data_IF_548271273859
#
_entry.id   IF_548271273859
#
_cell.length_a   1.000
_cell.length_b   1.000
_cell.length_c   1.000
_cell.angle_alpha   90.00
_cell.angle_beta   90.00
_cell.angle_gamma   90.00
#
_symmetry.space_group_name_H-M   'P 1'
#
loop_
_entity.id
_entity.type
_entity.pdbx_description
1 polymer ?
#
# COMPACT_ATOMS: atom_id res chain seq x y z
N UNK A 1 18.14 -29.84 57.87
CA UNK A 1 17.39 -30.92 57.35
C UNK A 1 17.58 -30.57 55.92
N UNK A 2 17.13 -31.38 55.34
CA UNK A 2 18.09 -30.93 53.39
C UNK A 2 16.90 -30.05 53.19
N UNK A 3 17.68 -29.46 52.60
CA UNK A 3 17.29 -28.88 50.88
C UNK A 3 16.64 -29.81 49.58
N UNK A 4 16.09 -29.33 49.04
CA UNK A 4 16.01 -30.05 47.22
C UNK A 4 14.29 -30.46 47.05
N UNK A 5 13.72 -30.35 46.15
CA UNK A 5 14.12 -29.94 45.02
C UNK A 5 12.71 -29.03 43.82
N UNK A 6 13.55 -28.43 43.17
CA UNK A 6 12.78 -27.60 42.33
C UNK A 6 11.99 -28.16 40.75
N UNK A 7 10.92 -28.39 40.96
CA UNK A 7 10.02 -29.00 40.03
C UNK A 7 10.30 -27.80 38.77
N UNK A 8 11.02 -28.70 37.87
CA UNK A 8 11.10 -28.00 36.49
C UNK A 8 9.51 -27.94 35.89
N UNK A 9 9.40 -26.63 35.48
CA UNK A 9 8.51 -26.02 34.49
C UNK A 9 9.53 -25.20 34.05
N UNK A 10 10.09 -25.49 33.15
CA UNK A 10 10.08 -25.42 31.39
C UNK A 10 9.34 -24.69 30.82
N UNK A 11 8.92 -23.69 30.84
CA UNK A 11 7.84 -23.36 30.27
C UNK A 11 8.37 -22.91 28.52
N UNK A 12 7.75 -24.22 27.78
CA UNK A 12 8.21 -24.10 26.45
C UNK A 12 6.89 -23.01 26.03
N UNK A 13 7.61 -21.67 25.74
CA UNK A 13 6.70 -21.00 25.05
C UNK A 13 7.60 -20.87 23.37
N UNK A 14 7.37 -21.61 22.77
CA UNK A 14 7.79 -21.49 21.08
C UNK A 14 6.25 -21.69 20.26
N UNK A 15 5.86 -21.14 19.81
CA UNK A 15 4.98 -21.35 18.52
C UNK A 15 4.09 -20.38 18.26
N UNK A 16 4.34 -18.99 18.52
CA UNK A 16 3.47 -18.11 17.75
C UNK A 16 4.39 -17.43 16.17
N UNK A 17 5.08 -18.83 15.47
CA UNK A 17 5.89 -18.07 14.50
C UNK A 17 4.49 -17.60 13.49
N UNK A 18 4.56 -16.45 13.38
CA UNK A 18 3.75 -15.80 12.27
C UNK A 18 3.42 -16.49 11.22
N UNK A 19 1.94 -16.87 10.78
CA UNK A 19 1.72 -16.76 9.20
C UNK A 19 2.23 -16.07 8.70
N UNK A 20 3.67 -15.89 8.18
CA UNK A 20 4.32 -15.25 7.25
C UNK A 20 2.99 -15.37 6.01
N UNK A 21 2.44 -14.21 5.83
CA UNK A 21 1.74 -14.38 4.66
C UNK A 21 2.40 -14.07 3.38
N UNK A 22 2.33 -15.47 2.71
CA UNK A 22 3.02 -16.08 1.62
C UNK A 22 2.61 -15.05 0.46
N UNK A 23 3.69 -14.67 -0.57
CA UNK A 23 3.40 -14.35 -1.86
C UNK A 23 2.07 -15.05 -2.75
N UNK A 24 1.12 -14.76 -3.85
CA UNK A 24 0.26 -15.51 -4.34
C UNK A 24 1.34 -15.98 -5.44
N UNK A 25 0.87 -17.33 -5.90
CA UNK A 25 1.40 -17.85 -6.80
C UNK A 25 0.97 -17.87 -7.88
N UNK A 26 1.01 -17.60 -9.20
CA UNK A 26 0.65 -17.47 -10.45
C UNK A 26 -0.28 -18.36 -11.01
N UNK A 27 -0.19 -19.74 -10.09
CA UNK A 27 -1.20 -20.53 -9.97
C UNK A 27 -2.52 -20.49 -9.23
N UNK A 28 -2.28 -19.38 -7.93
CA UNK A 28 -3.30 -19.58 -7.01
C UNK A 28 -4.15 -18.16 -7.45
N UNK A 29 -4.09 -17.41 -8.66
CA UNK A 29 -4.06 -16.11 -9.25
C UNK A 29 -5.49 -16.22 -10.97
N UNK A 30 -4.57 -17.71 -11.13
CA UNK A 30 -5.28 -17.91 -12.89
C UNK A 30 -6.54 -18.15 -12.91
N UNK A 31 -7.19 -18.06 -11.63
CA UNK A 31 -8.67 -18.17 -12.02
C UNK A 31 -8.85 -16.84 -11.49
N UNK A 32 -7.90 -15.98 -10.72
CA UNK A 32 -8.83 -14.58 -10.23
C UNK A 32 -9.07 -13.57 -11.20
N UNK A 33 -9.99 -13.13 -11.80
CA UNK A 33 -9.94 -11.92 -13.16
C UNK A 33 -8.83 -10.88 -12.61
N UNK A 34 -8.51 -10.32 -13.62
CA UNK A 34 -7.79 -9.21 -13.86
C UNK A 34 -8.95 -8.16 -14.19
N UNK A 35 -8.98 -6.48 -13.61
CA UNK A 35 -9.62 -6.13 -14.09
C UNK A 35 -8.48 -4.61 -13.86
N UNK A 36 -8.93 -3.77 -15.23
CA UNK A 36 -8.41 -2.50 -15.36
C UNK A 36 -8.95 -1.55 -14.55
N UNK A 37 -7.73 -0.68 -13.96
CA UNK A 37 -8.45 0.84 -13.37
C UNK A 37 -8.93 1.46 -14.30
N UNK A 38 -10.72 1.69 -13.64
CA UNK A 38 -11.35 2.69 -14.62
C UNK A 38 -12.49 1.64 -14.59
N UNK A 39 -12.54 0.70 -14.95
CA UNK A 39 -13.40 -0.79 -15.67
C UNK A 39 -14.10 -0.68 -13.92
N UNK A 40 -15.48 -1.49 -14.32
CA UNK A 40 -16.47 -2.55 -13.25
C UNK A 40 -15.86 -3.22 -12.64
N UNK A 41 -15.61 -3.30 -11.43
CA UNK A 41 -15.57 -4.59 -10.77
C UNK A 41 -16.36 -5.66 -10.85
N UNK A 42 -16.25 -6.60 -10.68
CA UNK A 42 -16.74 -7.81 -10.47
C UNK A 42 -17.68 -7.64 -8.99
N UNK A 43 -18.91 -7.43 -9.18
CA UNK A 43 -19.97 -7.57 -8.05
C UNK A 43 -19.53 -8.15 -6.36
N UNK A 44 -19.41 -9.48 -6.92
CA UNK A 44 -18.96 -10.23 -5.60
C UNK A 44 -17.32 -11.31 -5.98
N UNK A 45 -16.32 -11.39 -5.33
CA UNK A 45 -15.61 -12.24 -5.49
C UNK A 45 -13.75 -11.26 -5.42
N UNK A 46 -12.64 -11.56 -5.32
CA UNK A 46 -11.35 -11.44 -5.69
C UNK A 46 -11.17 -10.92 -6.42
N UNK A 47 -10.44 -9.73 -7.21
CA UNK A 47 -9.88 -9.46 -7.98
C UNK A 47 -8.05 -9.10 -8.10
N UNK A 48 -7.26 -9.14 -9.52
CA UNK A 48 -6.71 -8.38 -9.52
C UNK A 48 -6.81 -7.05 -10.18
N UNK A 49 -5.96 -6.21 -9.81
CA UNK A 49 -6.45 -4.74 -10.10
C UNK A 49 -5.14 -4.37 -11.20
N UNK A 50 -5.27 -3.73 -12.27
CA UNK A 50 -4.47 -3.75 -13.09
C UNK A 50 -4.28 -2.11 -13.58
N UNK A 51 -3.18 -1.68 -13.07
CA UNK A 51 -2.94 -0.42 -13.87
C UNK A 51 -2.00 -0.21 -14.98
N UNK A 52 -2.53 0.13 -16.21
CA UNK A 52 -1.68 0.18 -17.53
C UNK A 52 -0.96 1.06 -17.71
N UNK A 53 0.50 0.87 -18.27
CA UNK A 53 1.85 1.55 -18.19
C UNK A 53 1.06 2.67 -18.96
N UNK A 54 1.80 4.28 -18.93
CA UNK A 54 1.09 5.45 -19.37
C UNK A 54 -0.12 5.12 -19.56
N UNK A 55 -1.22 5.23 -19.14
CA UNK A 55 -2.63 5.21 -18.95
C UNK A 55 -2.44 6.05 -17.62
N UNK A 56 -3.69 7.42 -17.87
CA UNK A 56 -3.68 8.30 -16.85
C UNK A 56 -4.51 7.86 -15.47
N UNK A 57 -4.02 7.66 -14.59
CA UNK A 57 -4.54 7.66 -12.96
C UNK A 57 -5.03 9.19 -12.35
N UNK A 58 -6.47 9.32 -11.72
CA UNK A 58 -6.78 10.30 -11.30
C UNK A 58 -6.41 9.87 -10.13
N UNK A 59 -6.15 11.33 -9.12
CA UNK A 59 -5.53 11.21 -7.95
C UNK A 59 -5.78 12.58 -6.78
N UNK A 60 -7.03 12.00 -6.06
CA UNK A 60 -7.50 13.40 -5.55
C UNK A 60 -7.51 13.64 -4.70
N UNK A 61 -6.83 15.14 -4.25
CA UNK A 61 -6.24 15.52 -3.47
C UNK A 61 -7.53 16.15 -2.40
N UNK A 62 -8.03 15.86 -1.06
CA UNK A 62 -8.85 17.07 -0.58
C UNK A 62 -8.27 17.64 0.78
N UNK A 63 -8.60 18.70 0.84
CA UNK A 63 -8.33 19.69 2.17
C UNK A 63 -9.66 20.30 2.79
N UNK A 64 -9.86 19.70 3.85
CA UNK A 64 -10.95 20.09 4.71
C UNK A 64 -10.20 20.27 6.33
N UNK A 65 -11.64 20.69 7.43
CA UNK A 65 -11.13 20.79 8.72
C UNK A 65 -11.91 21.91 8.98
N UNK A 66 -12.05 22.08 11.04
CA UNK A 66 -12.81 23.27 11.74
C UNK A 66 -11.50 24.49 11.67
N UNK A 67 -10.84 24.69 10.93
CA UNK A 67 -9.57 25.43 10.79
C UNK A 67 -10.36 26.01 9.80
N UNK A 68 -10.72 25.65 8.87
CA UNK A 68 -10.59 26.17 7.56
C UNK A 68 -12.15 26.52 7.18
N UNK A 69 -12.69 27.78 6.73
CA UNK A 69 -14.08 28.44 5.99
C UNK A 69 -14.35 28.00 5.08
N UNK A 70 -13.80 26.65 3.97
CA UNK A 70 -13.72 26.38 3.08
C UNK A 70 -13.05 25.14 3.47
N UNK A 71 -13.72 24.11 2.14
CA UNK A 71 -12.78 22.87 1.83
C UNK A 71 -12.41 23.24 0.42
N UNK A 72 -11.32 22.29 -0.08
CA UNK A 72 -10.94 22.25 -1.68
C UNK A 72 -10.79 21.01 -1.63
N UNK A 73 -10.81 20.74 -3.46
CA UNK A 73 -10.92 19.21 -3.93
C UNK A 73 -10.37 19.41 -4.80
N UNK A 74 -9.33 18.63 -5.28
CA UNK A 74 -8.56 19.14 -6.59
C UNK A 74 -8.37 17.52 -7.29
N UNK A 75 -8.58 17.32 -8.82
CA UNK A 75 -8.11 15.84 -9.36
C UNK A 75 -6.59 16.63 -10.35
N UNK A 76 -5.22 15.76 -9.63
CA UNK A 76 -4.60 15.44 -10.41
C UNK A 76 -4.71 14.27 -10.95
N UNK A 77 -3.80 14.56 -13.37
CA UNK A 77 -3.75 13.18 -13.89
C UNK A 77 -2.01 12.55 -13.84
N UNK A 78 -2.06 11.38 -13.34
CA UNK A 78 -0.68 11.03 -13.34
C UNK A 78 -0.63 9.83 -13.90
N UNK A 79 0.60 9.26 -14.40
CA UNK A 79 0.77 8.04 -15.52
C UNK A 79 2.21 6.98 -14.81
N UNK A 80 1.83 5.94 -14.33
CA UNK A 80 2.84 5.28 -14.30
C UNK A 80 3.71 4.68 -15.18
N UNK A 81 4.98 4.32 -15.21
CA UNK A 81 6.07 4.09 -16.26
C UNK A 81 5.84 2.63 -16.39
N UNK A 82 5.11 1.52 -15.58
CA UNK A 82 5.21 0.31 -15.61
C UNK A 82 4.01 -0.10 -15.50
N UNK A 83 3.81 -1.17 -16.06
CA UNK A 83 2.37 -1.48 -15.69
C UNK A 83 1.90 -2.31 -14.37
N UNK A 84 1.05 -2.00 -13.12
CA UNK A 84 1.36 -2.86 -11.68
C UNK A 84 -0.13 -3.49 -11.96
N UNK A 85 0.17 -4.48 -10.97
CA UNK A 85 -0.68 -5.69 -10.63
C UNK A 85 -0.87 -5.53 -9.61
N UNK A 86 -2.19 -5.19 -8.78
CA UNK A 86 -2.28 -5.23 -7.45
C UNK A 86 -3.31 -6.53 -7.06
N UNK A 87 -2.58 -6.91 -5.87
CA UNK A 87 -3.64 -7.73 -5.31
C UNK A 87 -3.23 -8.05 -4.17
N UNK A 88 -4.67 -7.64 -2.92
CA UNK A 88 -4.64 -7.55 -1.79
C UNK A 88 -2.95 -6.37 -1.53
N UNK A 89 -2.44 -6.92 -0.47
CA UNK A 89 -0.72 -6.22 -0.25
C UNK A 89 0.26 -6.48 -1.22
N UNK A 90 -0.19 -7.47 -2.25
CA UNK A 90 0.58 -7.68 -3.30
C UNK A 90 0.48 -6.88 -4.48
N UNK A 91 2.39 -6.73 -4.92
CA UNK A 91 1.93 -5.73 -6.17
C UNK A 91 2.75 -7.20 -7.25
N UNK A 92 2.39 -6.75 -8.41
CA UNK A 92 3.43 -7.64 -9.40
C UNK A 92 3.67 -6.32 -11.05
N UNK A 93 4.70 -6.83 -11.71
CA UNK A 93 4.77 -6.00 -12.86
C UNK A 93 4.50 -6.86 -13.87
N UNK A 94 4.14 -7.84 -13.93
CA UNK A 94 3.96 -9.08 -14.81
C UNK A 94 2.92 -10.20 -14.77
N UNK A 95 2.19 -9.77 -13.44
CA UNK A 95 1.03 -10.74 -12.91
C UNK A 95 1.80 -11.76 -12.09
N UNK A 96 2.59 -12.00 -12.25
CA UNK A 96 3.35 -13.78 -12.13
C UNK A 96 4.47 -13.75 -10.92
N UNK A 97 5.15 -12.54 -10.67
CA UNK A 97 6.22 -12.53 -9.78
C UNK A 97 5.61 -11.30 -9.07
N UNK A 98 5.10 -11.94 -7.49
CA UNK A 98 4.29 -11.31 -6.52
C UNK A 98 5.46 -10.74 -5.32
N UNK A 99 5.75 -9.21 -4.98
CA UNK A 99 6.16 -8.99 -4.26
C UNK A 99 5.18 -7.65 -2.90
N UNK A 100 5.79 -7.72 -1.67
CA UNK A 100 4.41 -6.37 -0.86
C UNK A 100 5.32 -5.17 -1.41
N UNK A 101 3.55 -4.59 -1.80
CA UNK A 101 3.30 -3.41 -2.26
C UNK A 101 4.52 -2.15 -1.78
N UNK A 102 4.76 -2.58 -0.02
CA UNK A 102 6.10 -1.19 0.69
C UNK A 102 7.26 -1.56 -0.36
N UNK A 103 7.70 -2.80 -0.47
CA UNK A 103 8.56 -3.54 -1.28
C UNK A 103 8.85 -2.69 -2.77
N UNK A 104 7.82 -2.44 -3.13
CA UNK A 104 7.75 -2.07 -4.69
C UNK A 104 7.90 -0.63 -5.14
N UNK A 105 7.18 -0.01 -3.83
CA UNK A 105 6.94 1.78 -4.22
C UNK A 105 7.25 2.24 -3.18
N UNK A 106 8.02 3.47 -3.35
CA UNK A 106 8.69 4.37 -2.44
C UNK A 106 7.68 5.74 -2.27
N UNK A 107 6.46 6.11 -2.06
CA UNK A 107 5.79 7.23 -1.63
C UNK A 107 6.46 7.95 -0.54
N UNK A 108 6.79 8.76 -0.69
CA UNK A 108 7.25 10.28 0.41
C UNK A 108 6.39 11.33 -0.06
N UNK A 109 6.09 11.97 1.28
CA UNK A 109 5.35 13.16 1.29
C UNK A 109 5.99 14.27 2.38
N UNK A 110 6.08 15.76 1.26
CA UNK A 110 6.88 16.41 2.21
C UNK A 110 5.94 17.81 2.01
N UNK A 111 5.96 18.43 3.54
CA UNK A 111 5.11 19.23 3.64
C UNK A 111 5.60 20.60 4.09
N UNK A 112 5.24 21.30 4.09
CA UNK A 112 5.85 23.00 4.09
C UNK A 112 4.69 23.49 4.57
N UNK A 113 4.46 24.05 5.61
CA UNK A 113 3.35 25.19 6.15
C UNK A 113 4.22 26.15 6.85
N UNK A 114 3.16 27.31 5.89
CA UNK A 114 3.30 28.69 6.00
C UNK A 114 3.73 29.39 7.64
N UNK A 115 4.68 29.84 7.94
CA UNK A 115 5.28 30.29 9.10
C UNK A 115 6.04 31.57 8.75
N UNK A 116 6.34 32.12 10.00
CA UNK A 116 7.52 33.24 9.68
C UNK A 116 9.20 32.81 9.24
N UNK A 117 9.45 31.59 9.42
CA UNK A 117 10.53 30.86 8.61
C UNK A 117 10.40 30.80 7.17
N UNK A 118 8.98 30.33 6.70
CA UNK A 118 8.73 30.18 5.71
C UNK A 118 7.08 31.26 5.39
N UNK A 119 7.33 32.15 4.38
CA UNK A 119 6.61 32.88 4.17
C UNK A 119 6.25 32.57 3.04
N UNK A 120 6.64 31.72 2.02
CA UNK A 120 5.60 31.06 0.88
C UNK A 120 4.44 30.53 1.07
N UNK A 121 3.33 30.28 0.32
CA UNK A 121 2.40 29.35 0.24
C UNK A 121 2.74 27.88 1.16
N UNK A 122 1.84 27.22 1.50
CA UNK A 122 1.80 25.76 1.62
C UNK A 122 1.80 25.47 0.52
N UNK A 123 3.37 23.79 1.21
CA UNK A 123 3.19 23.48 -0.25
C UNK A 123 3.20 21.63 0.64
N UNK A 124 2.44 20.98 -0.66
CA UNK A 124 2.15 19.34 -0.31
C UNK A 124 3.16 18.79 -1.45
N UNK A 125 3.94 18.15 -1.64
CA UNK A 125 4.79 17.57 -2.48
C UNK A 125 4.64 15.80 -2.17
N UNK A 126 4.48 15.38 -3.01
CA UNK A 126 4.63 13.43 -3.42
C UNK A 126 5.07 13.46 -4.02
N UNK A 127 6.11 12.38 -3.80
CA UNK A 127 7.04 11.78 -4.32
C UNK A 127 7.08 10.31 -4.93
N UNK A 128 6.65 9.84 -5.28
CA UNK A 128 6.43 8.09 -6.19
C UNK A 128 7.30 7.64 -6.68
N UNK A 129 8.23 6.96 -6.39
CA UNK A 129 9.30 6.00 -7.11
C UNK A 129 9.39 4.63 -6.57
N UNK A 130 9.69 4.13 -7.40
CA UNK A 130 10.03 3.20 -7.90
C UNK A 130 11.30 2.09 -7.01
N UNK A 131 11.36 1.54 -6.06
CA UNK A 131 12.31 1.22 -5.47
C UNK A 131 13.28 0.08 -6.18
#
# INVERSE_FOLDING_TARGET
MKILSQGRYLILLYGLAGCALQPPTAESLATVPVVEFGDKPPKNGEFVLHFPAGKAIPVVTSISGSALTESSESTSKVSLKKDIYAYKEWVSFDGKDWQKGDSVLNINADIKIPSVQHPEPGLVKLLVDFK
#
